data_IF_601931020694
#
_entry.id   IF_601931020694
#
_cell.length_a   1.000
_cell.length_b   1.000
_cell.length_c   1.000
_cell.angle_alpha   90.00
_cell.angle_beta   90.00
_cell.angle_gamma   90.00
#
_symmetry.space_group_name_H-M   'P 1'
#
loop_
_entity.id
_entity.type
_entity.pdbx_description
1 polymer ?
#
# COMPACT_ATOMS: atom_id res chain seq x y z
N UNK A 1 7.88 -10.73 61.04
CA UNK A 1 7.39 -11.90 59.70
C UNK A 1 6.09 -11.62 58.55
N UNK A 2 5.17 -10.84 58.83
CA UNK A 2 4.35 -11.41 57.90
C UNK A 2 4.35 -10.44 56.42
N UNK A 3 5.05 -9.47 57.07
CA UNK A 3 5.05 -8.59 55.89
C UNK A 3 5.81 -8.71 54.81
N UNK A 4 6.87 -9.49 55.71
CA UNK A 4 7.79 -10.13 53.66
C UNK A 4 7.16 -10.86 53.14
N UNK A 5 6.19 -11.77 53.23
CA UNK A 5 5.76 -13.08 52.62
C UNK A 5 4.53 -12.17 52.01
N UNK A 6 3.70 -10.68 52.20
CA UNK A 6 3.19 -10.06 51.08
C UNK A 6 3.83 -9.36 50.15
N UNK A 7 4.77 -8.79 50.16
CA UNK A 7 5.86 -8.21 49.31
C UNK A 7 5.92 -9.14 48.38
N UNK A 8 6.56 -10.29 48.57
CA UNK A 8 6.87 -11.50 48.01
C UNK A 8 5.45 -12.10 46.95
N UNK A 9 4.55 -11.74 47.46
CA UNK A 9 3.01 -12.57 46.44
C UNK A 9 3.26 -11.26 45.75
N UNK A 10 2.78 -10.05 46.20
CA UNK A 10 2.88 -9.08 45.04
C UNK A 10 3.67 -8.69 44.13
N UNK A 11 5.16 -8.96 44.73
CA UNK A 11 6.14 -8.97 44.01
C UNK A 11 5.69 -10.54 42.40
N UNK A 12 5.58 -11.29 42.65
CA UNK A 12 5.11 -12.26 42.00
C UNK A 12 3.72 -12.40 41.15
N UNK A 13 2.66 -11.54 41.72
CA UNK A 13 1.75 -10.94 40.86
C UNK A 13 2.17 -10.22 39.49
N UNK A 14 2.96 -9.00 40.04
CA UNK A 14 3.41 -7.88 39.31
C UNK A 14 3.82 -8.31 37.93
N UNK A 15 5.31 -9.76 38.39
CA UNK A 15 6.08 -10.34 37.02
C UNK A 15 5.29 -11.10 36.41
N UNK A 16 4.44 -11.80 36.90
CA UNK A 16 2.96 -12.45 36.30
C UNK A 16 2.36 -11.76 35.39
N UNK A 17 1.83 -10.58 35.67
CA UNK A 17 1.00 -9.26 35.36
C UNK A 17 1.87 -8.81 34.28
N UNK A 18 3.13 -8.21 34.03
CA UNK A 18 4.44 -8.24 33.05
C UNK A 18 4.46 -8.98 32.25
N UNK A 19 4.44 -10.24 32.51
CA UNK A 19 5.01 -11.39 31.20
C UNK A 19 3.11 -11.80 30.21
N UNK A 20 2.37 -11.50 31.06
CA UNK A 20 0.94 -11.84 30.15
C UNK A 20 0.58 -10.31 29.69
N UNK A 21 1.36 -9.24 30.16
CA UNK A 21 0.88 -7.98 29.14
C UNK A 21 2.14 -8.29 27.73
N UNK A 22 3.49 -8.72 27.95
CA UNK A 22 4.23 -8.84 27.08
C UNK A 22 3.70 -9.68 25.90
N UNK A 23 3.13 -10.66 27.03
CA UNK A 23 2.53 -12.10 26.00
C UNK A 23 1.28 -11.56 24.60
N UNK A 24 0.22 -11.12 25.43
CA UNK A 24 -0.84 -10.00 24.55
C UNK A 24 -0.11 -8.98 23.51
N UNK A 25 0.70 -8.31 23.78
CA UNK A 25 1.34 -7.53 22.94
C UNK A 25 2.29 -8.08 22.13
N UNK A 26 2.83 -9.18 22.15
CA UNK A 26 3.66 -10.05 21.08
C UNK A 26 2.08 -10.69 20.74
N UNK A 27 1.25 -11.05 20.63
CA UNK A 27 0.47 -11.77 19.98
C UNK A 27 -0.39 -10.36 19.21
N UNK A 28 -0.60 -9.57 19.58
CA UNK A 28 -1.42 -8.45 18.68
C UNK A 28 -0.24 -7.69 17.30
N UNK A 29 0.66 -7.62 17.78
CA UNK A 29 1.64 -7.13 16.94
C UNK A 29 2.31 -8.46 16.09
N UNK A 30 1.78 -9.73 16.02
CA UNK A 30 1.90 -10.78 15.23
C UNK A 30 1.06 -10.77 14.28
N UNK A 31 -0.49 -10.49 14.83
CA UNK A 31 -1.62 -10.15 13.77
C UNK A 31 -1.26 -9.09 13.20
N UNK A 32 -0.80 -7.80 13.59
CA UNK A 32 -0.43 -6.46 13.04
C UNK A 32 0.08 -6.65 11.91
N UNK A 33 1.32 -7.57 11.98
CA UNK A 33 2.54 -7.59 11.09
C UNK A 33 1.69 -8.71 9.79
N UNK A 34 1.02 -9.91 10.15
CA UNK A 34 0.28 -10.43 9.65
C UNK A 34 -0.43 -9.48 8.17
N UNK A 35 -1.47 -8.39 9.26
CA UNK A 35 -2.86 -7.54 8.46
C UNK A 35 -1.67 -6.77 7.52
N UNK A 36 -0.49 -6.04 7.69
CA UNK A 36 0.58 -5.73 6.57
C UNK A 36 1.02 -6.23 5.58
N UNK A 37 1.22 -8.12 5.88
CA UNK A 37 1.67 -8.53 4.63
C UNK A 37 0.18 -8.92 3.77
N UNK A 38 -0.87 -8.74 3.91
CA UNK A 38 -1.90 -9.25 3.74
C UNK A 38 -2.27 -7.76 2.65
N UNK A 39 -1.69 -6.41 3.24
CA UNK A 39 -2.65 -5.57 2.42
C UNK A 39 -1.31 -5.26 1.39
N UNK A 40 0.17 -5.87 1.59
CA UNK A 40 0.81 -5.63 0.37
C UNK A 40 0.47 -6.85 -0.79
N UNK A 41 0.01 -7.94 -0.17
CA UNK A 41 -0.74 -9.25 -1.19
C UNK A 41 -1.83 -8.28 -2.08
N UNK A 42 -2.63 -8.17 -1.26
CA UNK A 42 -3.74 -7.57 -1.72
C UNK A 42 -3.08 -6.18 -2.45
N UNK A 43 -2.90 -5.46 -2.54
CA UNK A 43 -2.01 -4.57 -3.73
C UNK A 43 -1.46 -4.62 -5.00
N UNK A 44 -0.50 -5.98 -4.50
CA UNK A 44 0.29 -6.84 -5.60
C UNK A 44 -0.70 -7.74 -6.77
N UNK A 45 -1.41 -8.47 -5.84
CA UNK A 45 -2.86 -8.59 -6.82
C UNK A 45 -3.80 -8.04 -7.40
N UNK A 46 -4.05 -7.21 -6.93
CA UNK A 46 -5.11 -5.82 -7.70
C UNK A 46 -3.77 -5.45 -9.12
N UNK A 47 -2.49 -5.75 -8.57
CA UNK A 47 -1.74 -4.55 -9.82
C UNK A 47 -1.42 -5.43 -10.56
N UNK A 48 -1.43 -7.19 -10.21
CA UNK A 48 -1.37 -8.20 -11.50
C UNK A 48 -2.47 -7.55 -12.65
N UNK A 49 -1.50 -8.66 -13.71
CA UNK A 49 -2.33 -8.48 -14.74
C UNK A 49 -2.49 -9.94 -15.57
N UNK A 50 -3.24 -9.93 -15.95
CA UNK A 50 -3.82 -10.84 -16.88
C UNK A 50 -3.32 -11.21 -18.97
N UNK A 51 -2.81 -10.03 -19.46
CA UNK A 51 -2.79 -10.18 -20.54
C UNK A 51 -1.62 -9.29 -20.99
N UNK A 52 -0.58 -9.41 -22.17
CA UNK A 52 0.13 -7.94 -22.34
C UNK A 52 -1.10 -7.07 -22.86
N UNK A 53 -2.33 -7.24 -23.39
CA UNK A 53 -3.07 -6.36 -24.16
C UNK A 53 -3.70 -5.08 -22.93
N UNK A 54 -3.78 -6.03 -21.50
CA UNK A 54 -3.81 -5.32 -20.40
C UNK A 54 -3.00 -4.60 -19.85
N UNK A 55 -1.78 -4.76 -19.80
CA UNK A 55 -0.26 -4.32 -19.82
C UNK A 55 -0.10 -2.83 -20.92
N UNK A 56 -0.21 -3.45 -22.15
CA UNK A 56 -0.41 -1.83 -22.98
C UNK A 56 -1.89 -0.85 -22.45
N UNK A 57 -3.03 -1.51 -22.22
CA UNK A 57 -3.82 -0.39 -22.14
C UNK A 57 -3.73 0.25 -20.87
N UNK A 58 -2.98 -0.08 -19.89
CA UNK A 58 -2.15 0.40 -18.48
C UNK A 58 -1.57 1.37 -18.95
N UNK A 59 -0.57 1.09 -19.41
CA UNK A 59 0.71 1.99 -19.93
C UNK A 59 0.46 3.27 -20.69
N UNK A 60 -0.79 2.80 -21.82
CA UNK A 60 -0.91 4.38 -22.67
C UNK A 60 -2.59 4.83 -21.41
N UNK A 61 -3.24 4.11 -20.50
CA UNK A 61 -3.69 5.61 -19.42
C UNK A 61 -2.75 5.92 -18.73
N UNK A 62 -1.73 5.54 -17.99
CA UNK A 62 -0.76 6.22 -17.24
C UNK A 62 0.01 7.32 -18.24
N UNK A 63 0.32 7.17 -19.51
CA UNK A 63 0.98 8.10 -20.13
C UNK A 63 -0.18 9.25 -20.34
N UNK A 64 -1.37 9.08 -21.05
CA UNK A 64 -2.31 10.11 -21.03
C UNK A 64 -2.71 10.65 -19.69
N UNK A 65 -2.57 10.33 -18.33
CA UNK A 65 -2.50 10.91 -17.32
C UNK A 65 -0.83 11.86 -17.60
N UNK A 66 -0.37 11.30 -17.44
CA UNK A 66 1.17 11.99 -17.44
C UNK A 66 1.10 13.24 -18.41
N UNK A 67 1.26 13.07 -19.53
CA UNK A 67 0.49 14.01 -20.67
C UNK A 67 -0.25 15.15 -20.77
N UNK A 68 -1.50 15.09 -20.16
CA UNK A 68 -2.23 15.77 -19.43
C UNK A 68 -1.39 16.77 -18.88
N UNK A 69 -0.88 15.93 -17.50
CA UNK A 69 -0.46 16.67 -16.58
C UNK A 69 0.76 17.68 -16.93
N UNK A 70 1.82 17.16 -17.54
CA UNK A 70 2.69 17.83 -18.65
C UNK A 70 1.99 19.26 -19.74
N UNK A 71 0.88 18.79 -20.39
CA UNK A 71 0.46 19.68 -20.54
C UNK A 71 0.02 21.30 -19.92
N UNK A 72 -0.28 20.56 -18.73
CA UNK A 72 -0.38 21.82 -18.15
C UNK A 72 0.35 22.97 -17.70
N UNK A 73 1.75 21.72 -17.30
CA UNK A 73 2.95 22.49 -17.25
C UNK A 73 3.46 23.30 -18.27
N UNK A 74 3.47 22.92 -19.57
CA UNK A 74 4.04 22.96 -21.05
C UNK A 74 2.95 23.53 -21.68
N UNK A 75 2.78 24.47 -22.40
CA UNK A 75 1.88 24.80 -23.40
C UNK A 75 2.56 23.80 -24.76
N UNK A 76 1.69 23.44 -25.47
CA UNK A 76 2.09 23.17 -26.99
C UNK A 76 3.26 23.96 -27.70
N UNK A 77 2.87 25.34 -27.63
CA UNK A 77 3.68 26.31 -28.18
C UNK A 77 5.10 26.12 -28.19
N UNK A 78 5.54 25.23 -27.26
CA UNK A 78 6.85 25.22 -26.80
C UNK A 78 7.68 24.43 -27.46
N UNK A 79 7.08 23.69 -28.59
CA UNK A 79 7.76 22.52 -29.25
C UNK A 79 6.93 22.62 -30.84
N UNK A 80 6.23 23.06 -31.11
CA UNK A 80 5.73 23.61 -32.90
C UNK A 80 6.44 24.45 -32.98
N UNK A 81 6.74 24.44 -34.78
CA UNK A 81 7.89 25.36 -35.24
C UNK A 81 7.52 26.79 -35.23
N UNK A 82 8.44 27.25 -36.37
CA UNK A 82 8.56 29.12 -36.22
C UNK A 82 9.19 29.57 -35.12
N UNK A 83 8.64 28.98 -33.67
CA UNK A 83 8.89 29.90 -32.27
C UNK A 83 9.93 28.94 -31.48
N UNK A 84 10.70 27.93 -31.97
CA UNK A 84 11.34 27.34 -31.29
C UNK A 84 12.49 28.51 -30.43
N UNK A 85 12.70 28.40 -29.37
CA UNK A 85 13.32 29.53 -28.68
C UNK A 85 14.45 28.46 -27.78
N UNK A 86 15.58 29.08 -27.88
CA UNK A 86 16.59 28.01 -27.15
C UNK A 86 16.34 28.08 -25.56
N UNK A 87 15.66 29.29 -24.91
CA UNK A 87 15.35 29.74 -23.40
C UNK A 87 14.03 28.78 -23.08
N UNK A 88 13.37 28.32 -23.89
CA UNK A 88 12.73 27.33 -23.87
C UNK A 88 13.20 25.75 -23.87
N UNK A 89 14.13 25.38 -24.10
CA UNK A 89 14.77 24.08 -23.72
C UNK A 89 15.39 24.06 -22.18
N UNK A 90 15.94 25.45 -21.84
CA UNK A 90 16.22 25.79 -20.49
C UNK A 90 14.86 25.69 -19.37
N UNK A 91 13.59 26.00 -19.98
CA UNK A 91 12.31 26.10 -19.06
C UNK A 91 11.70 24.93 -19.25
N UNK A 92 11.82 24.09 -20.43
CA UNK A 92 11.76 22.61 -20.31
C UNK A 92 12.55 21.69 -19.27
N UNK A 93 14.02 21.94 -19.20
CA UNK A 93 14.71 21.14 -18.29
C UNK A 93 14.65 21.37 -16.72
N UNK A 94 14.34 22.77 -16.42
CA UNK A 94 13.69 22.94 -15.03
C UNK A 94 12.40 22.54 -14.79
N UNK A 95 11.21 22.91 -15.67
CA UNK A 95 10.16 21.98 -15.10
C UNK A 95 9.92 20.61 -14.95
N UNK A 96 10.85 20.18 -15.96
CA UNK A 96 11.46 18.36 -15.51
C UNK A 96 11.14 17.86 -14.52
N UNK A 97 11.65 18.90 -13.07
CA UNK A 97 11.57 19.07 -11.66
C UNK A 97 10.12 18.88 -11.07
N UNK A 98 8.83 19.17 -11.88
CA UNK A 98 7.98 19.10 -11.74
C UNK A 98 6.79 18.75 -12.53
N UNK A 99 6.90 18.37 -14.06
CA UNK A 99 6.32 17.16 -14.64
C UNK A 99 6.99 16.50 -14.72
N UNK A 100 6.09 15.12 -14.59
CA UNK A 100 7.00 13.62 -15.09
C UNK A 100 7.96 13.91 -16.11
N UNK A 101 9.36 12.99 -16.45
CA UNK A 101 10.05 12.95 -17.30
C UNK A 101 9.06 12.01 -18.79
N UNK A 102 8.28 11.26 -18.28
CA UNK A 102 6.99 10.51 -19.02
C UNK A 102 6.52 11.61 -19.97
N UNK A 103 5.60 12.49 -19.13
CA UNK A 103 5.09 12.81 -20.08
C UNK A 103 5.35 14.31 -21.01
N UNK A 104 6.81 14.45 -20.42
CA UNK A 104 7.55 15.44 -21.34
C UNK A 104 7.86 14.85 -22.82
N UNK A 105 8.25 13.65 -22.35
CA UNK A 105 8.75 12.97 -23.90
C UNK A 105 7.59 12.61 -24.43
N UNK A 106 6.27 12.64 -24.01
CA UNK A 106 5.30 12.04 -25.10
C UNK A 106 4.48 13.07 -25.69
N UNK A 107 4.99 14.72 -25.01
CA UNK A 107 4.48 15.97 -25.81
C UNK A 107 5.61 16.00 -27.11
N UNK A 108 7.07 15.58 -26.47
CA UNK A 108 7.91 15.64 -27.89
C UNK A 108 7.55 14.60 -28.90
N UNK A 109 6.76 13.97 -29.13
CA UNK A 109 6.25 12.92 -30.35
C UNK A 109 6.81 11.80 -30.00
N UNK A 110 7.85 11.54 -28.68
CA UNK A 110 8.54 10.14 -28.22
C UNK A 110 7.65 9.24 -28.09
N UNK A 111 6.36 9.63 -27.52
CA UNK A 111 4.98 8.69 -27.22
C UNK A 111 5.30 7.22 -27.24
N UNK A 112 5.19 6.70 -28.90
CA UNK A 112 5.22 5.49 -29.40
C UNK A 112 6.39 4.70 -28.88
N UNK A 113 7.67 5.70 -28.79
CA UNK A 113 9.08 4.98 -28.51
C UNK A 113 8.99 4.44 -26.70
N UNK A 114 8.44 5.60 -25.81
CA UNK A 114 7.88 5.04 -24.74
C UNK A 114 7.10 4.33 -24.10
N UNK A 115 6.35 3.84 -25.14
CA UNK A 115 5.33 3.35 -24.79
C UNK A 115 6.05 1.53 -25.03
N UNK A 116 6.32 1.58 -26.01
CA UNK A 116 7.57 0.31 -26.21
C UNK A 116 8.17 -0.49 -25.28
N UNK A 117 8.93 0.96 -24.80
CA UNK A 117 9.98 0.75 -24.26
C UNK A 117 9.47 0.03 -22.47
N UNK A 118 8.28 0.82 -22.21
CA UNK A 118 7.97 0.54 -20.84
C UNK A 118 6.93 -1.30 -20.78
N UNK A 119 6.52 -1.14 -21.84
CA UNK A 119 5.88 -2.62 -22.13
C UNK A 119 6.94 -3.51 -22.46
N UNK A 120 8.10 -3.38 -23.32
CA UNK A 120 9.12 -4.36 -22.70
C UNK A 120 9.78 -4.29 -21.77
N UNK A 121 10.40 -3.36 -20.59
CA UNK A 121 10.82 -3.21 -19.50
C UNK A 121 9.31 -4.52 -18.16
N UNK A 122 8.32 -3.96 -18.64
CA UNK A 122 7.13 -4.51 -17.73
C UNK A 122 6.64 -6.03 -18.13
N UNK A 123 7.12 -6.42 -19.28
CA UNK A 123 6.84 -7.69 -19.53
C UNK A 123 8.21 -9.04 -19.63
N UNK A 124 9.63 -8.35 -19.37
CA UNK A 124 10.27 -8.76 -18.64
C UNK A 124 10.64 -9.13 -17.59
N UNK A 125 9.93 -8.39 -16.72
CA UNK A 125 10.06 -8.32 -15.13
C UNK A 125 9.49 -9.67 -14.87
N UNK A 126 9.94 -10.78 -14.82
CA UNK A 126 9.64 -12.08 -14.72
C UNK A 126 8.87 -12.19 -12.93
N UNK A 127 8.72 -11.77 -12.49
CA UNK A 127 8.18 -11.55 -11.15
C UNK A 127 6.66 -11.31 -10.68
N UNK A 128 6.48 -10.32 -12.34
CA UNK A 128 5.20 -9.92 -12.10
C UNK A 128 3.82 -11.70 -12.27
N UNK A 129 3.20 -11.74 -11.37
CA UNK A 129 1.99 -13.07 -11.42
C UNK A 129 0.96 -12.29 -12.30
N UNK A 130 1.18 -13.22 -13.32
CA UNK A 130 -0.20 -12.87 -14.15
C UNK A 130 -1.41 -13.75 -14.44
N UNK A 131 -2.72 -13.07 -13.19
CA UNK A 131 -3.56 -13.78 -12.97
C UNK A 131 -5.00 -13.34 -14.21
N UNK A 132 -5.64 -13.95 -14.31
CA UNK A 132 -6.56 -14.09 -15.26
C UNK A 132 -7.66 -12.82 -14.55
N UNK A 133 -9.01 -12.41 -14.84
CA UNK A 133 -9.59 -11.46 -14.27
C UNK A 133 -10.71 -12.14 -13.00
N UNK A 134 -10.35 -13.40 -13.28
CA UNK A 134 -11.38 -14.66 -12.68
C UNK A 134 -10.54 -15.14 -11.21
N UNK A 135 -9.49 -14.89 -11.94
CA UNK A 135 -8.18 -15.37 -10.57
C UNK A 135 -7.69 -14.36 -9.81
N UNK A 136 -7.55 -13.42 -10.13
CA UNK A 136 -7.37 -11.93 -9.26
C UNK A 136 -8.77 -11.84 -8.65
N UNK A 137 -9.71 -11.47 -8.88
CA UNK A 137 -11.03 -11.64 -7.85
C UNK A 137 -11.01 -12.37 -7.32
N UNK A 138 -10.60 -13.95 -7.44
CA UNK A 138 -10.87 -15.09 -6.30
C UNK A 138 -9.73 -14.88 -5.30
N UNK A 139 -8.10 -14.15 -6.04
CA UNK A 139 -7.29 -14.26 -4.77
C UNK A 139 -7.94 -12.84 -3.62
N UNK A 140 -8.28 -11.77 -5.08
CA UNK A 140 -8.30 -10.58 -3.53
C UNK A 140 -9.56 -10.93 -2.74
N UNK A 141 -10.72 -11.52 -2.98
CA UNK A 141 -11.80 -12.03 -2.62
C UNK A 141 -11.53 -12.93 -1.08
N UNK A 142 -10.70 -13.76 -1.49
CA UNK A 142 -9.72 -14.89 -0.41
C UNK A 142 -9.12 -13.27 0.69
N UNK A 143 -7.97 -12.85 -0.11
CA UNK A 143 -7.38 -11.69 0.86
C UNK A 143 -8.14 -10.87 1.75
N UNK A 144 -9.07 -10.20 1.31
CA UNK A 144 -10.25 -9.77 1.89
C UNK A 144 -10.75 -10.31 3.12
N UNK A 145 -11.43 -11.46 2.94
CA UNK A 145 -11.40 -12.54 4.12
C UNK A 145 -10.48 -12.62 5.06
N UNK A 146 -9.62 -12.99 4.94
CA UNK A 146 -7.97 -12.70 5.39
C UNK A 146 -8.17 -11.62 6.52
N UNK A 147 -8.13 -10.89 5.57
CA UNK A 147 -7.68 -9.47 6.13
C UNK A 147 -8.87 -8.97 7.87
N UNK A 148 -9.93 -9.03 7.04
CA UNK A 148 -11.07 -9.16 7.97
C UNK A 148 -11.30 -10.24 8.95
N UNK A 149 -11.05 -11.39 8.98
CA UNK A 149 -10.46 -12.37 9.86
C UNK A 149 -9.38 -11.76 11.22
N UNK A 150 -8.69 -11.34 10.52
CA UNK A 150 -7.38 -10.68 10.74
C UNK A 150 -7.77 -9.58 12.21
N UNK A 151 -8.44 -8.67 11.42
CA UNK A 151 -8.84 -7.66 12.28
C UNK A 151 -9.89 -7.88 13.28
N UNK A 152 -10.99 -8.54 13.06
CA UNK A 152 -11.49 -9.43 14.12
C UNK A 152 -10.82 -10.36 15.50
N UNK A 153 -9.56 -10.82 14.90
CA UNK A 153 -9.21 -11.97 15.65
C UNK A 153 -8.23 -10.66 16.65
N UNK A 154 -7.41 -9.36 15.93
CA UNK A 154 -6.76 -8.39 16.50
C UNK A 154 -7.74 -7.50 17.74
N UNK A 155 -8.87 -7.31 17.59
CA UNK A 155 -9.89 -6.71 18.40
C UNK A 155 -10.05 -7.52 19.51
N UNK A 156 -10.51 -9.07 19.34
CA UNK A 156 -10.97 -9.86 20.24
C UNK A 156 -9.86 -10.20 21.56
N UNK A 157 -8.27 -10.23 20.62
CA UNK A 157 -7.49 -9.97 21.61
C UNK A 157 -7.42 -8.69 22.60
N UNK A 158 -7.68 -7.48 21.93
CA UNK A 158 -7.60 -6.66 22.56
C UNK A 158 -8.33 -6.37 23.56
N UNK A 159 -9.96 -6.79 23.77
CA UNK A 159 -10.82 -7.04 24.47
C UNK A 159 -10.79 -7.85 25.24
N UNK A 160 -10.13 -8.73 25.28
CA UNK A 160 -9.27 -10.15 26.18
C UNK A 160 -8.63 -9.28 27.53
N UNK A 161 -7.86 -8.64 26.88
CA UNK A 161 -6.47 -7.44 27.32
C UNK A 161 -6.97 -6.24 28.33
N UNK A 162 -8.26 -5.98 27.88
CA UNK A 162 -8.87 -4.71 28.56
C UNK A 162 -9.53 -5.20 29.71
N UNK A 163 -10.48 -6.59 29.32
CA UNK A 163 -10.90 -7.41 30.14
C UNK A 163 -10.19 -8.19 31.30
N UNK A 164 -8.88 -8.11 31.16
CA UNK A 164 -7.90 -8.34 32.12
C UNK A 164 -7.25 -7.18 32.82
N UNK A 165 -7.66 -5.62 32.40
CA UNK A 165 -7.32 -4.75 32.92
C UNK A 165 -5.82 -4.62 32.39
N UNK A 166 -5.66 -4.85 31.19
CA UNK A 166 -4.57 -4.65 30.26
C UNK A 166 -4.62 -3.84 29.28
N UNK A 167 -4.20 -2.68 29.26
CA UNK A 167 -4.54 -1.72 28.18
C UNK A 167 -3.46 -1.53 26.67
N UNK A 168 -4.58 -1.99 25.81
CA UNK A 168 -3.53 -2.08 24.23
C UNK A 168 -4.09 -1.26 23.53
N UNK A 169 -3.38 -0.42 23.18
CA UNK A 169 -3.74 0.81 22.05
C UNK A 169 -4.46 -0.26 20.49
N UNK A 170 -5.65 0.82 20.35
CA UNK A 170 -5.81 0.64 18.89
C UNK A 170 -5.22 1.07 17.93
N UNK A 171 -5.77 0.22 16.81
CA UNK A 171 -4.69 1.01 15.56
C UNK A 171 -5.13 2.15 15.17
N UNK A 172 -4.78 3.59 14.35
CA UNK A 172 -5.26 4.63 14.50
C UNK A 172 -6.06 3.94 12.74
N UNK A 173 -6.13 3.40 12.06
CA UNK A 173 -6.36 2.52 10.95
C UNK A 173 -7.76 1.48 11.03
N UNK A 174 -8.37 1.25 12.22
CA UNK A 174 -8.77 -0.08 12.69
C UNK A 174 -10.08 0.64 12.12
N UNK A 175 -10.80 -0.68 11.36
CA UNK A 175 -12.21 -0.05 10.82
C UNK A 175 -13.48 -0.01 11.90
N UNK A 176 -13.95 0.65 11.98
CA UNK A 176 -14.60 1.44 12.63
C UNK A 176 -16.16 0.13 13.48
N UNK A 177 -16.63 -0.43 12.18
CA UNK A 177 -17.31 -1.44 12.59
C UNK A 177 -17.05 -2.70 13.11
N UNK A 178 -15.49 -2.99 13.07
CA UNK A 178 -15.11 -4.29 13.96
C UNK A 178 -15.11 -3.96 15.47
N UNK A 179 -14.51 -2.51 15.49
CA UNK A 179 -14.07 -2.74 17.22
C UNK A 179 -15.40 -1.86 17.72
N UNK A 180 -16.65 -1.21 16.85
CA UNK A 180 -18.02 -0.82 17.47
C UNK A 180 -18.48 -2.18 17.73
N UNK A 181 -18.81 -3.56 17.28
CA UNK A 181 -19.26 -4.81 17.09
C UNK A 181 -20.12 -4.95 18.39
N UNK A 182 -21.53 -4.88 18.68
CA UNK A 182 -21.42 -5.22 20.38
C UNK A 182 -20.74 -6.70 20.30
N UNK A 183 -20.88 -8.00 19.18
CA UNK A 183 -20.55 -9.45 19.00
C UNK A 183 -19.58 -9.71 18.30
N UNK A 184 -18.13 -10.33 18.34
CA UNK A 184 -17.39 -10.08 17.73
C UNK A 184 -17.09 -11.95 17.24
#
# INVERSE_FOLDING_TARGET
>A
MARSSMLAKVAGFMDGHKSAVGEFQCAVEGLRSKLRDLQMARSATSQAFASAEEVRARIAMALDSEEASARAVWPETLFSGANFDPNNAARFMSGVSKASVWGALCIGGLRSTVEDALIAAEMDNAHIQRLTDEERASALSEIDREIHESEVMIEKFIRAAEGAGIVITRDENARPEIYLAQEL
#
